data_IF_352619314500
#
_entry.id   IF_352619314500
#
_cell.length_a   1.000
_cell.length_b   1.000
_cell.length_c   1.000
_cell.angle_alpha   90.00
_cell.angle_beta   90.00
_cell.angle_gamma   90.00
#
_symmetry.space_group_name_H-M   'P 1'
#
loop_
_entity.id
_entity.type
_entity.pdbx_description
1 polymer ?
#
# COMPACT_ATOMS: atom_id res chain seq x y z
N UNK A 1 6.97 -2.24 -27.82
CA UNK A 1 6.14 -1.86 -27.62
C UNK A 1 6.84 -0.58 -26.48
N UNK A 2 5.40 0.00 -25.98
CA UNK A 2 6.25 1.46 -25.58
C UNK A 2 5.90 1.12 -23.96
N UNK A 3 7.11 1.80 -22.73
CA UNK A 3 6.94 1.32 -21.83
C UNK A 3 5.44 1.81 -21.47
N UNK A 4 4.27 0.99 -20.68
CA UNK A 4 3.38 1.76 -19.89
C UNK A 4 3.73 2.61 -19.53
N UNK A 5 2.31 3.43 -19.15
CA UNK A 5 2.10 4.41 -17.69
C UNK A 5 1.69 4.04 -16.92
N UNK A 6 2.06 4.41 -15.60
CA UNK A 6 1.22 3.63 -14.75
C UNK A 6 1.02 4.75 -13.72
N UNK A 7 -0.55 4.32 -13.50
CA UNK A 7 -1.28 5.66 -11.91
C UNK A 7 -1.66 4.74 -10.59
N UNK A 8 -1.33 5.22 -9.34
CA UNK A 8 -1.18 4.42 -8.03
C UNK A 8 -2.92 4.91 -7.90
N UNK A 9 -3.19 4.73 -7.51
CA UNK A 9 -4.80 4.89 -6.84
C UNK A 9 -4.89 4.32 -5.41
N UNK A 10 -5.98 5.08 -4.34
CA UNK A 10 -6.57 4.26 -3.35
C UNK A 10 -7.97 4.52 -3.28
N UNK A 11 -8.63 3.52 -2.88
CA UNK A 11 -10.01 4.14 -2.47
C UNK A 11 -10.52 4.69 -1.70
N UNK A 12 -10.48 5.90 -1.72
CA UNK A 12 -11.51 6.80 -0.38
C UNK A 12 -12.85 7.08 0.28
N UNK A 13 -13.61 5.50 -0.06
CA UNK A 13 -14.82 5.58 0.52
C UNK A 13 -14.47 4.10 0.89
N UNK A 14 -15.76 3.82 1.86
CA UNK A 14 -16.47 2.53 2.37
C UNK A 14 -16.80 1.19 1.67
N UNK A 15 -17.11 2.05 0.22
CA UNK A 15 -17.17 0.69 -0.76
C UNK A 15 -16.53 -0.01 -1.34
N UNK A 16 -16.58 -0.94 -1.15
CA UNK A 16 -15.69 -2.33 -1.72
C UNK A 16 -16.19 -2.25 -3.62
N UNK A 17 -15.75 -1.27 -4.19
CA UNK A 17 -16.24 -1.34 -5.76
C UNK A 17 -15.00 -1.20 -6.48
N UNK A 18 -15.10 -2.05 -7.43
CA UNK A 18 -13.91 -1.69 -8.62
C UNK A 18 -13.54 0.16 -9.51
N UNK A 19 -12.38 0.20 -9.29
CA UNK A 19 -12.33 1.28 -10.31
C UNK A 19 -13.38 1.19 -11.00
N UNK A 20 -14.36 1.84 -11.40
CA UNK A 20 -15.29 2.08 -12.77
C UNK A 20 -14.96 3.47 -13.30
N UNK A 21 -14.59 4.42 -12.61
CA UNK A 21 -14.35 6.02 -13.28
C UNK A 21 -13.77 5.95 -14.64
N UNK A 22 -13.07 5.09 -15.18
CA UNK A 22 -13.31 4.91 -16.45
C UNK A 22 -13.60 3.22 -17.36
N UNK A 23 -13.86 3.70 -18.02
CA UNK A 23 -14.81 2.42 -18.45
C UNK A 23 -13.66 0.98 -19.14
N UNK A 24 -12.36 1.75 -18.92
CA UNK A 24 -10.57 1.28 -20.06
C UNK A 24 -9.93 1.59 -18.65
N UNK A 25 -9.72 1.84 -17.72
CA UNK A 25 -8.96 1.97 -16.45
C UNK A 25 -8.35 3.04 -16.02
N UNK A 26 -8.59 4.37 -16.33
CA UNK A 26 -7.63 5.95 -16.73
C UNK A 26 -7.84 6.14 -15.14
N UNK A 27 -7.07 7.45 -14.96
CA UNK A 27 -6.48 8.08 -13.60
C UNK A 27 -7.88 8.36 -13.20
N UNK A 28 -8.42 8.10 -12.20
CA UNK A 28 -9.69 8.06 -11.57
C UNK A 28 -10.49 9.97 -11.76
N UNK A 29 -11.24 9.95 -12.22
CA UNK A 29 -11.81 11.51 -12.22
C UNK A 29 -12.49 11.69 -11.22
N UNK A 30 -13.17 13.02 -11.15
CA UNK A 30 -14.05 13.57 -9.68
C UNK A 30 -15.04 13.42 -9.52
N UNK A 31 -15.93 12.19 -9.96
CA UNK A 31 -16.75 11.24 -9.83
C UNK A 31 -16.44 9.95 -9.31
N UNK A 32 -15.21 9.60 -9.46
CA UNK A 32 -14.54 8.30 -9.23
C UNK A 32 -14.11 8.18 -7.37
N UNK A 33 -14.85 7.26 -6.87
CA UNK A 33 -14.52 6.66 -5.72
C UNK A 33 -12.54 6.32 -5.34
N UNK A 34 -12.19 6.67 -6.54
CA UNK A 34 -10.90 6.43 -6.50
C UNK A 34 -9.82 7.88 -6.85
N UNK A 35 -8.73 8.22 -5.97
CA UNK A 35 -8.11 9.42 -5.67
C UNK A 35 -6.88 8.63 -6.02
N UNK A 36 -6.26 9.36 -7.16
CA UNK A 36 -4.85 9.47 -7.80
C UNK A 36 -3.91 9.45 -6.90
N UNK A 37 -2.81 9.01 -6.30
CA UNK A 37 -1.50 8.97 -5.67
C UNK A 37 -0.94 9.90 -6.21
N UNK A 38 -0.17 11.22 -5.62
CA UNK A 38 0.65 12.26 -6.68
C UNK A 38 2.14 11.40 -5.67
N UNK A 39 2.99 10.61 -6.41
CA UNK A 39 4.13 10.17 -6.30
C UNK A 39 5.14 10.89 -5.71
N UNK A 40 5.16 12.65 -6.17
CA UNK A 40 5.97 13.17 -5.61
C UNK A 40 5.27 14.26 -4.68
N UNK A 41 4.37 14.27 -3.85
CA UNK A 41 3.68 14.70 -2.98
C UNK A 41 3.05 13.81 -1.44
N UNK A 42 2.78 12.41 -2.29
CA UNK A 42 2.16 11.86 -1.28
C UNK A 42 2.71 10.67 -0.66
N UNK A 43 2.49 10.21 0.61
CA UNK A 43 2.74 9.07 1.08
C UNK A 43 2.15 8.20 1.94
N UNK A 44 2.47 7.49 2.12
CA UNK A 44 1.39 5.88 2.69
C UNK A 44 2.51 6.80 4.54
N UNK A 45 0.88 6.71 5.17
CA UNK A 45 1.35 6.42 6.92
C UNK A 45 0.26 5.38 7.07
N UNK A 46 1.20 5.21 8.14
CA UNK A 46 -0.02 4.67 10.11
C UNK A 46 -0.04 4.92 10.71
N UNK A 47 -0.93 4.75 11.31
CA UNK A 47 -1.50 5.60 12.43
C UNK A 47 -2.48 4.67 13.48
N UNK A 48 -2.64 5.10 14.65
CA UNK A 48 -3.41 4.70 16.01
C UNK A 48 -4.85 5.29 15.19
N UNK A 49 -5.93 4.42 15.90
CA UNK A 49 -7.27 5.48 15.91
C UNK A 49 -7.65 6.90 16.61
N UNK A 50 -6.37 7.25 17.21
CA UNK A 50 -6.43 8.71 17.51
C UNK A 50 -6.36 9.77 16.72
N UNK A 51 -5.72 9.03 15.23
CA UNK A 51 -5.43 10.44 14.34
C UNK A 51 -6.99 10.27 13.15
N UNK A 52 -7.61 11.20 12.61
CA UNK A 52 -8.72 10.98 12.37
C UNK A 52 -7.76 11.52 10.61
N UNK A 53 -9.21 11.38 9.61
CA UNK A 53 -9.19 11.96 8.50
C UNK A 53 -9.59 13.22 8.45
N UNK A 54 -8.84 13.57 7.65
CA UNK A 54 -8.46 15.72 7.19
C UNK A 54 -7.53 15.93 8.31
N UNK A 55 -7.39 15.40 9.43
CA UNK A 55 -6.06 16.23 10.40
C UNK A 55 -4.57 16.87 9.28
N UNK A 56 -4.42 18.12 10.06
CA UNK A 56 -3.62 18.48 9.52
C UNK A 56 -2.02 17.72 9.57
N UNK A 57 -1.10 17.98 8.46
CA UNK A 57 -0.14 17.15 8.47
C UNK A 57 0.99 17.57 9.71
N UNK A 58 1.06 18.83 9.88
CA UNK A 58 1.61 19.75 10.98
C UNK A 58 1.27 19.60 12.17
N UNK A 59 0.27 18.77 12.56
CA UNK A 59 -0.49 19.07 13.82
C UNK A 59 0.08 17.66 14.75
N UNK A 60 -0.53 17.36 15.61
CA UNK A 60 0.01 16.11 16.64
C UNK A 60 -0.43 14.90 15.47
N UNK A 61 0.90 14.13 15.88
CA UNK A 61 0.55 12.45 15.03
C UNK A 61 0.62 11.29 16.23
N UNK A 62 -0.24 11.25 15.73
CA UNK A 62 -0.30 9.37 16.69
C UNK A 62 0.00 8.08 16.45
N UNK A 63 1.23 7.95 16.25
CA UNK A 63 2.11 6.37 15.66
C UNK A 63 1.23 5.13 16.25
N UNK A 64 1.74 4.13 15.48
CA UNK A 64 1.23 3.06 16.25
C UNK A 64 2.45 2.34 17.31
N UNK A 65 1.95 2.20 18.69
CA UNK A 65 2.81 2.18 19.60
C UNK A 65 3.06 0.48 18.99
N UNK A 66 4.38 0.03 19.48
CA UNK A 66 5.29 -1.17 19.68
C UNK A 66 4.66 -1.75 20.93
N UNK A 67 4.16 -3.18 20.95
CA UNK A 67 3.47 -3.48 22.03
C UNK A 67 4.06 -4.43 22.96
N UNK A 68 4.64 -4.04 24.39
CA UNK A 68 5.12 -4.84 25.64
C UNK A 68 4.88 -6.37 25.21
N UNK A 69 4.02 -7.33 24.09
CA UNK A 69 4.60 -8.51 23.60
C UNK A 69 3.91 -9.06 22.65
N UNK A 70 4.20 -9.70 21.65
CA UNK A 70 3.69 -9.76 20.47
C UNK A 70 3.64 -9.00 19.59
N UNK A 71 2.55 -8.21 18.45
CA UNK A 71 2.27 -7.44 17.53
C UNK A 71 1.68 -6.89 17.74
N UNK A 72 1.02 -5.47 17.08
CA UNK A 72 -0.19 -4.36 16.86
C UNK A 72 -0.19 -4.35 15.37
N UNK A 73 -1.21 -4.31 14.82
CA UNK A 73 -1.84 -3.89 13.52
C UNK A 73 -1.65 -2.20 13.55
N UNK A 74 -1.50 -1.21 12.59
CA UNK A 74 -1.90 -0.13 12.79
C UNK A 74 -3.36 -0.10 12.18
N UNK A 75 -4.18 0.57 13.55
CA UNK A 75 -5.24 0.51 12.88
C UNK A 75 -5.95 1.84 12.45
N UNK A 76 -5.35 2.97 11.53
CA UNK A 76 -5.68 3.58 9.78
C UNK A 76 -4.53 3.40 9.23
N UNK A 77 -4.84 3.41 8.23
CA UNK A 77 -4.02 3.61 6.88
C UNK A 77 -4.63 5.22 6.11
N UNK A 78 -3.27 6.03 5.97
CA UNK A 78 -3.76 7.19 5.28
C UNK A 78 -2.54 7.68 4.07
N UNK A 79 -3.24 8.21 3.42
CA UNK A 79 -2.15 9.02 2.74
C UNK A 79 -1.97 10.46 3.03
N UNK A 80 -0.79 10.55 3.27
CA UNK A 80 -0.10 11.95 3.78
C UNK A 80 -0.23 12.74 2.42
N UNK A 81 -1.28 13.65 2.16
CA UNK A 81 -1.31 14.41 1.06
C UNK A 81 -0.66 15.66 1.10
N UNK A 82 0.95 15.70 0.70
CA UNK A 82 1.36 16.97 1.17
C UNK A 82 0.67 18.49 0.00
N UNK A 83 0.12 18.15 -0.89
CA UNK A 83 -0.14 18.85 -1.52
C UNK A 83 -1.67 19.99 -1.00
N UNK A 84 -2.33 19.14 0.01
CA UNK A 84 -3.55 19.45 0.78
C UNK A 84 -2.84 19.91 1.64
N UNK A 85 -1.73 19.09 2.50
CA UNK A 85 -1.15 19.75 3.90
C UNK A 85 -2.57 18.56 5.22
N UNK A 86 -2.25 17.43 4.54
CA UNK A 86 -3.65 16.73 5.72
C UNK A 86 -3.26 15.20 5.50
N UNK A 87 -3.72 14.44 6.56
CA UNK A 87 -3.61 13.00 6.05
C UNK A 87 -5.13 12.65 5.88
N UNK A 88 -5.06 11.77 4.31
CA UNK A 88 -6.39 11.27 3.86
C UNK A 88 -6.51 10.10 4.34
N UNK A 89 -7.56 9.95 4.91
CA UNK A 89 -7.65 8.34 5.00
C UNK A 89 -7.77 7.11 4.25
N UNK A 90 -7.66 5.64 4.24
CA UNK A 90 -7.74 4.93 2.95
C UNK A 90 -8.40 3.67 3.82
N UNK A 91 -10.12 4.09 4.11
CA UNK A 91 -10.86 3.35 4.71
C UNK A 91 -10.67 2.14 4.73
N UNK A 92 -10.64 1.24 3.86
CA UNK A 92 -10.78 -0.46 3.33
C UNK A 92 -8.88 -0.34 3.41
N UNK A 93 -8.60 0.00 4.00
CA UNK A 93 -7.08 -0.74 4.22
C UNK A 93 -6.95 -1.75 5.37
N UNK A 94 -5.84 -2.15 5.57
CA UNK A 94 -5.62 -3.44 6.24
C UNK A 94 -6.66 -4.41 6.83
N UNK A 95 -6.34 -4.52 8.40
CA UNK A 95 -7.54 -5.95 8.75
C UNK A 95 -8.33 -5.23 9.56
N UNK A 96 -9.40 -6.35 10.30
CA UNK A 96 -9.71 -6.19 11.50
C UNK A 96 -9.05 -6.43 12.69
N UNK A 97 -8.35 -6.79 12.60
CA UNK A 97 -6.77 -7.13 13.43
C UNK A 97 -6.52 -6.21 14.00
N UNK A 98 -6.50 -4.43 12.99
CA UNK A 98 -6.25 -3.43 13.46
C UNK A 98 -7.23 -2.88 13.83
N UNK A 99 -8.67 -3.32 13.66
CA UNK A 99 -9.68 -2.58 13.64
C UNK A 99 -10.08 -1.40 12.85
N UNK A 100 -9.12 -1.90 11.32
CA UNK A 100 -9.39 -1.67 9.88
C UNK A 100 -10.71 -2.14 9.80
N UNK A 101 -11.44 -1.50 8.85
CA UNK A 101 -12.81 -1.82 7.72
C UNK A 101 -12.40 -2.95 6.35
N UNK A 102 -11.41 -2.40 6.19
CA UNK A 102 -10.76 -3.24 5.20
C UNK A 102 -10.93 -4.85 4.86
N UNK A 103 -10.70 -5.09 6.27
CA UNK A 103 -10.96 -7.02 6.26
C UNK A 103 -10.83 -7.61 5.42
N UNK A 104 -11.57 -8.31 4.58
CA UNK A 104 -11.90 -9.07 3.20
C UNK A 104 -11.88 -8.29 1.99
N UNK A 105 -12.00 -6.79 2.15
CA UNK A 105 -11.83 -6.25 0.89
C UNK A 105 -10.56 -6.08 0.03
N UNK A 106 -11.30 -5.86 -1.32
CA UNK A 106 -10.33 -6.54 -2.73
C UNK A 106 -9.76 -5.03 -3.24
N UNK A 107 -10.87 -4.06 -3.29
CA UNK A 107 -10.86 -2.81 -3.54
C UNK A 107 -10.29 -1.94 -2.94
N UNK A 108 -9.10 -1.59 -2.66
CA UNK A 108 -8.63 -0.96 -1.72
C UNK A 108 -7.52 0.04 -2.40
N UNK A 109 -6.54 -0.15 -2.81
CA UNK A 109 -5.47 -0.42 -3.62
C UNK A 109 -5.39 -0.81 -5.07
N UNK A 110 -4.75 0.51 -5.82
CA UNK A 110 -4.83 0.02 -7.49
C UNK A 110 -3.49 0.04 -8.09
N UNK A 111 -3.00 -0.24 -9.07
CA UNK A 111 -2.13 0.39 -9.89
C UNK A 111 -2.91 -0.11 -11.00
N UNK A 112 -3.02 1.41 -12.11
CA UNK A 112 -3.46 1.33 -12.92
C UNK A 112 -2.48 1.40 -14.60
N UNK A 113 -2.03 -0.24 -15.16
CA UNK A 113 -1.78 -0.02 -16.49
C UNK A 113 -2.60 0.50 -17.60
N UNK A 114 -1.67 1.68 -18.66
CA UNK A 114 -2.37 1.60 -19.88
C UNK A 114 -2.00 0.47 -21.25
N UNK A 115 -1.54 0.01 -20.62
CA UNK A 115 -1.00 -1.06 -21.51
C UNK A 115 -0.13 -2.49 -21.45
N UNK A 116 -0.06 -3.13 -22.22
CA UNK A 116 0.90 -4.64 -22.21
C UNK A 116 2.07 -4.24 -21.22
N UNK A 117 2.55 -5.53 -20.77
CA UNK A 117 4.07 -5.86 -19.95
C UNK A 117 4.79 -7.46 -20.89
N UNK A 118 6.39 -6.88 -20.05
CA UNK A 118 6.46 -8.35 -20.82
C UNK A 118 6.71 -9.41 -19.98
N UNK A 119 6.51 -8.67 -18.67
CA UNK A 119 6.52 -10.11 -17.58
C UNK A 119 5.56 -9.76 -16.21
N UNK A 120 5.34 -10.29 -15.29
CA UNK A 120 4.37 -10.16 -14.17
C UNK A 120 5.01 -8.93 -13.17
N UNK A 121 3.64 -8.02 -12.97
CA UNK A 121 4.23 -6.94 -12.36
C UNK A 121 4.60 -7.39 -11.06
N UNK A 122 5.32 -6.41 -10.21
CA UNK A 122 4.93 -6.86 -8.56
C UNK A 122 5.45 -5.53 -7.81
N UNK A 123 5.08 -5.52 -6.90
CA UNK A 123 5.32 -4.83 -5.72
C UNK A 123 6.13 -5.10 -4.38
N UNK A 124 6.98 -4.24 -4.25
CA UNK A 124 8.08 -4.20 -3.61
C UNK A 124 8.58 -3.06 -2.67
N UNK A 125 9.35 -3.14 -1.60
CA UNK A 125 9.65 -2.04 -0.57
C UNK A 125 11.07 -2.35 -0.48
N UNK A 126 11.57 -0.70 -0.29
CA UNK A 126 13.37 -0.58 -0.34
C UNK A 126 13.45 0.57 0.47
N UNK A 127 14.66 0.35 1.18
CA UNK A 127 15.08 1.16 1.66
C UNK A 127 15.33 2.81 1.71
N UNK A 128 15.20 2.80 0.03
CA UNK A 128 15.22 3.83 -1.05
C UNK A 128 15.14 4.10 -2.58
N UNK A 129 14.89 5.17 -2.70
CA UNK A 129 14.88 5.09 -4.39
C UNK A 129 16.27 4.82 -5.54
N UNK A 130 17.26 4.68 -4.50
CA UNK A 130 18.01 3.51 -5.26
C UNK A 130 18.19 2.19 -5.39
N UNK A 131 17.31 1.56 -4.66
CA UNK A 131 16.79 -0.14 -4.95
C UNK A 131 17.86 -0.68 -4.38
N UNK A 132 18.96 -0.22 -3.39
CA UNK A 132 20.46 -0.66 -3.33
C UNK A 132 20.23 -2.17 -1.84
N UNK A 133 19.60 -1.67 -1.24
CA UNK A 133 19.16 -2.63 0.09
C UNK A 133 17.83 -2.15 0.42
N UNK A 134 17.21 -3.81 1.53
CA UNK A 134 16.15 -3.17 1.78
C UNK A 134 16.49 -4.08 3.82
N UNK A 135 17.15 -3.65 4.46
CA UNK A 135 17.87 -3.65 5.38
C UNK A 135 17.13 -2.88 6.82
N UNK A 136 16.45 -1.81 6.19
CA UNK A 136 16.01 -1.11 7.33
C UNK A 136 15.09 -1.72 8.41
N UNK A 137 15.72 -1.43 9.71
CA UNK A 137 14.90 -1.61 10.55
C UNK A 137 12.98 -1.77 10.36
N UNK A 138 12.64 -1.33 9.60
CA UNK A 138 10.97 -1.36 9.38
C UNK A 138 10.65 -2.22 8.73
N UNK A 139 11.61 -2.97 7.25
CA UNK A 139 11.87 -3.88 6.45
C UNK A 139 12.15 -5.19 7.06
N UNK A 140 12.62 -5.26 8.21
CA UNK A 140 12.80 -6.47 9.15
C UNK A 140 14.44 -6.47 8.64
N UNK A 141 15.38 -5.27 9.01
CA UNK A 141 16.76 -5.68 9.74
C UNK A 141 17.78 -6.35 8.30
N UNK A 142 17.10 -6.36 7.23
CA UNK A 142 17.75 -7.57 6.17
C UNK A 142 17.21 -9.33 6.47
N UNK A 143 15.85 -9.57 7.51
CA UNK A 143 15.06 -10.37 7.48
C UNK A 143 13.82 -10.34 6.94
N UNK A 144 13.54 -10.38 5.76
CA UNK A 144 12.59 -10.10 4.95
C UNK A 144 11.10 -10.36 6.11
N UNK A 145 10.87 -11.97 6.47
CA UNK A 145 9.91 -12.40 7.35
C UNK A 145 9.33 -11.13 8.17
N UNK A 146 10.21 -10.45 9.03
CA UNK A 146 10.44 -9.35 9.66
C UNK A 146 9.91 -8.09 9.76
N UNK A 147 9.69 -8.15 8.35
CA UNK A 147 9.16 -6.41 7.36
C UNK A 147 7.99 -6.14 8.46
N UNK A 148 7.59 -5.05 8.82
CA UNK A 148 6.59 -4.22 9.55
C UNK A 148 5.33 -4.08 8.31
N UNK A 149 5.82 -4.17 6.68
CA UNK A 149 5.12 -3.92 5.64
C UNK A 149 4.52 -4.97 5.20
N UNK A 150 3.47 -5.62 5.19
CA UNK A 150 2.79 -6.75 4.29
C UNK A 150 1.51 -5.97 3.65
N UNK A 151 1.53 -6.67 2.53
CA UNK A 151 0.83 -6.59 1.03
C UNK A 151 -0.28 -8.37 0.78
N UNK A 152 -1.50 -7.91 0.17
CA UNK A 152 -1.36 -9.07 -0.32
C UNK A 152 -2.28 -8.74 -1.76
N UNK A 153 -1.87 -9.17 -3.01
CA UNK A 153 -2.58 -9.15 -4.19
C UNK A 153 -4.02 -9.53 -3.97
N UNK A 154 -4.66 -8.66 -4.78
CA UNK A 154 -6.42 -8.72 -4.52
C UNK A 154 -6.65 -8.49 -5.84
N UNK A 155 -5.98 -8.38 -7.43
CA UNK A 155 -6.36 -8.15 -8.35
C UNK A 155 -7.17 -9.24 -8.64
N UNK A 156 -7.28 -10.70 -8.61
CA UNK A 156 -8.11 -11.62 -9.25
C UNK A 156 -8.97 -12.09 -7.98
N UNK A 157 -8.94 -11.54 -6.48
CA UNK A 157 -9.77 -12.63 -5.90
C UNK A 157 -9.72 -11.40 -4.60
N UNK A 158 -10.88 -11.51 -3.31
CA UNK A 158 -10.55 -10.75 -2.19
C UNK A 158 -9.58 -11.95 -1.21
N UNK A 159 -8.92 -10.89 -0.22
CA UNK A 159 -7.91 -11.60 0.60
C UNK A 159 -8.55 -13.19 1.34
N UNK A 160 -9.16 -13.45 1.24
CA UNK A 160 -10.42 -14.84 1.75
C UNK A 160 -10.34 -14.89 3.33
N UNK A 161 -9.84 -14.01 4.05
CA UNK A 161 -9.58 -13.97 5.67
C UNK A 161 -10.03 -11.94 6.18
N UNK A 162 -10.61 -11.59 6.87
CA UNK A 162 -10.32 -10.45 7.41
C UNK A 162 -9.65 -10.41 8.59
N UNK A 163 -8.63 -10.98 8.73
CA UNK A 163 -7.52 -10.66 9.53
C UNK A 163 -6.27 -11.76 9.05
N UNK A 164 -6.25 -11.33 7.48
CA UNK A 164 -5.11 -12.13 6.30
C UNK A 164 -4.00 -11.35 6.75
N UNK A 165 -3.23 -12.39 6.74
CA UNK A 165 -1.56 -12.37 7.21
C UNK A 165 -0.81 -11.86 6.51
N UNK A 166 -1.09 -11.92 4.85
CA UNK A 166 -0.38 -11.38 3.42
C UNK A 166 1.35 -11.90 3.70
N UNK A 167 2.02 -11.22 2.82
CA UNK A 167 3.59 -11.17 2.57
C UNK A 167 3.80 -10.30 2.93
N UNK A 168 5.37 -9.95 3.71
CA UNK A 168 5.99 -8.88 4.19
C UNK A 168 6.91 -8.48 3.22
N UNK A 169 6.90 -7.03 2.76
CA UNK A 169 7.61 -6.68 1.88
C UNK A 169 9.29 -6.33 1.99
N UNK A 170 10.07 -6.50 1.59
CA UNK A 170 11.64 -5.83 1.58
C UNK A 170 12.10 -6.96 0.25
N UNK A 171 12.76 -6.13 -0.40
CA UNK A 171 13.41 -6.01 -1.62
C UNK A 171 12.81 -6.92 -2.71
N UNK A 172 13.79 -7.82 -3.65
CA UNK A 172 13.12 -8.78 -4.59
C UNK A 172 12.68 -10.18 -3.67
N UNK A 173 13.43 -10.42 -2.63
CA UNK A 173 13.29 -11.22 -1.97
C UNK A 173 11.70 -11.72 -1.30
N UNK A 174 11.69 -10.99 -0.64
CA UNK A 174 9.55 -10.43 -0.11
C UNK A 174 9.04 -9.60 -1.18
N UNK A 175 8.19 -9.83 -1.97
CA UNK A 175 7.06 -9.36 -2.74
C UNK A 175 6.80 -9.85 -3.44
N UNK A 176 5.15 -9.18 -3.45
CA UNK A 176 3.98 -10.01 -4.10
C UNK A 176 3.83 -9.67 -5.80
N UNK A 177 3.46 -10.80 -6.50
CA UNK A 177 2.76 -10.45 -7.75
C UNK A 177 1.66 -9.77 -8.33
N UNK A 178 1.23 -8.66 -8.54
CA UNK A 178 0.24 -8.22 -9.07
C UNK A 178 -0.79 -8.92 -9.58
N UNK A 179 -0.40 -10.11 -10.66
CA UNK A 179 -1.05 -10.21 -11.00
C UNK A 179 -0.64 -11.95 -11.57
N UNK A 180 -1.11 -12.85 -12.59
CA UNK A 180 -0.70 -14.03 -12.61
C UNK A 180 -0.17 -14.44 -14.03
N UNK A 181 -0.05 -13.10 -14.40
CA UNK A 181 0.93 -13.32 -15.95
C UNK A 181 0.91 -11.79 -16.45
N UNK A 182 1.79 -11.69 -17.44
CA UNK A 182 1.94 -10.09 -17.81
C UNK A 182 0.73 -10.00 -18.84
N UNK A 183 0.49 -8.66 -18.29
CA UNK A 183 -0.60 -8.12 -18.78
C UNK A 183 -0.19 -7.76 -20.41
N UNK A 184 -1.49 -7.96 -20.68
CA UNK A 184 -1.64 -8.35 -22.24
C UNK A 184 -2.51 -6.66 -22.79
N UNK A 185 -3.11 -5.96 -22.11
CA UNK A 185 -4.08 -5.25 -22.33
C UNK A 185 -3.89 -4.19 -20.99
N UNK A 186 -4.87 -2.98 -20.88
CA UNK A 186 -4.75 -2.06 -19.69
C UNK A 186 -5.73 -2.20 -18.70
N UNK A 187 -4.84 -2.42 -17.03
CA UNK A 187 -5.53 -3.20 -16.30
C UNK A 187 -5.28 -2.54 -15.01
N UNK A 188 -6.47 -2.56 -13.89
CA UNK A 188 -5.93 -2.46 -13.29
C UNK A 188 -5.55 -3.52 -12.19
N UNK A 189 -4.74 -3.21 -11.33
CA UNK A 189 -3.79 -4.46 -10.51
C UNK A 189 -4.59 -3.75 -8.87
N UNK A 190 -4.95 -4.94 -8.00
CA UNK A 190 -5.83 -4.36 -6.73
C UNK A 190 -4.39 -5.09 -5.64
N UNK A 191 -4.07 -4.12 -4.62
CA UNK A 191 -3.58 -4.94 -4.06
C UNK A 191 -4.08 -4.17 -2.41
N UNK A 192 -4.00 -5.51 -1.72
CA UNK A 192 -4.27 -4.34 0.24
C UNK A 192 -2.90 -4.34 0.92
N UNK A 193 -2.82 -3.40 1.77
CA UNK A 193 -1.05 -3.45 2.57
C UNK A 193 -2.27 -2.98 3.80
N UNK A 194 -0.94 -3.45 4.59
CA UNK A 194 -0.56 -3.02 6.41
C UNK A 194 0.55 -3.03 7.14
N UNK A 195 0.60 -2.15 8.14
CA UNK A 195 1.67 -2.33 9.05
C UNK A 195 1.89 -3.04 10.55
N UNK A 196 2.15 -3.91 10.42
CA UNK A 196 2.00 -4.89 11.80
C UNK A 196 3.65 -4.54 12.58
N UNK A 197 3.59 -3.74 13.22
CA UNK A 197 4.75 -3.49 14.66
C UNK A 197 4.53 -4.71 15.80
N UNK A 198 6.04 -5.26 15.41
CA UNK A 198 6.51 -6.34 16.48
C UNK A 198 7.32 -6.13 17.24
N UNK A 199 6.99 -6.70 18.82
CA UNK A 199 8.00 -6.38 19.95
C UNK A 199 9.17 -7.20 19.74
N UNK A 200 10.49 -6.53 19.98
CA UNK A 200 11.37 -7.22 19.80
C UNK A 200 12.36 -6.81 18.14
N UNK A 201 11.20 -6.65 17.35
CA UNK A 201 11.91 -6.82 15.95
C UNK A 201 11.98 -5.26 15.66
N UNK A 202 11.13 -4.50 16.23
CA UNK A 202 10.75 -2.62 15.60
C UNK A 202 11.59 -1.59 16.69
N UNK A 203 12.02 -0.62 16.70
CA UNK A 203 12.33 0.42 17.58
C UNK A 203 11.72 1.58 17.10
N UNK A 204 11.36 2.28 18.20
CA UNK A 204 10.71 3.57 18.15
C UNK A 204 11.63 4.27 17.12
N UNK A 205 11.08 5.20 15.93
CA UNK A 205 11.57 5.81 15.15
C UNK A 205 10.44 6.19 13.96
N UNK A 206 10.81 6.89 12.92
CA UNK A 206 10.58 7.49 11.98
C UNK A 206 10.83 6.98 11.12
N UNK A 207 10.66 6.54 9.56
CA UNK A 207 11.49 6.14 8.56
C UNK A 207 10.85 6.83 7.69
N UNK A 208 11.33 7.73 6.66
CA UNK A 208 10.41 8.61 5.87
C UNK A 208 11.35 7.75 4.47
N UNK A 209 12.48 7.33 4.45
CA UNK A 209 13.45 7.11 3.05
C UNK A 209 12.61 5.84 2.50
N UNK A 210 11.89 5.22 2.94
CA UNK A 210 11.55 3.97 2.79
C UNK A 210 10.73 4.40 1.42
N UNK A 211 10.62 3.41 0.20
CA UNK A 211 9.91 3.71 -0.67
C UNK A 211 9.00 2.19 -1.14
N UNK A 212 7.54 2.34 -1.59
CA UNK A 212 7.10 0.92 -2.24
C UNK A 212 7.61 1.34 -3.43
N UNK A 213 7.62 0.73 -4.02
CA UNK A 213 8.02 0.23 -5.56
C UNK A 213 7.09 -0.63 -6.67
N UNK A 214 7.03 -0.35 -7.44
CA UNK A 214 6.47 -0.90 -9.06
C UNK A 214 7.41 -1.81 -9.60
N UNK A 215 7.41 -2.69 -9.77
CA UNK A 215 8.28 -3.13 -10.69
C UNK A 215 7.75 -4.16 -11.76
N UNK A 216 8.51 -3.62 -13.13
CA UNK A 216 7.70 -4.83 -14.34
C UNK A 216 8.90 -4.38 -15.39
N UNK A 217 8.83 -5.39 -16.42
CA UNK A 217 9.31 -5.48 -17.55
C UNK A 217 8.48 -4.86 -18.39
N UNK A 218 9.15 -4.14 -19.91
CA UNK A 218 8.12 -3.88 -21.19
C UNK A 218 9.31 -4.39 -22.37
N UNK A 219 8.69 -4.19 -23.25
CA UNK A 219 9.62 -4.33 -24.66
C UNK A 219 8.84 -4.09 -26.06
#
# INVERSE_FOLDING_TARGET
MGQPNTCWLFNNTENDGTNTGNATGGAGGNSSNWVVIDLTNDALAWCSEQQTDGDTLTGTRYPVVIPDSGSNEAEKTFIKDNSESIFDQVPLAGTTAGGQSGGNKRYVFAIYFDGATAGIPYLEAWDSSAHATADNNFLGGGTPANSSIRAITTTNAVPGSDTWAGTPLAGTDSRIELDTAALTVAKNLYFNIKQLVTNGTHTPGSSTALVLTLRYLYS
#
